data_IF_858277425027
#
_entry.id   IF_858277425027
#
_cell.length_a   1.000
_cell.length_b   1.000
_cell.length_c   1.000
_cell.angle_alpha   90.00
_cell.angle_beta   90.00
_cell.angle_gamma   90.00
#
_symmetry.space_group_name_H-M   'P 1'
#
loop_
_entity.id
_entity.type
_entity.pdbx_description
1 polymer ?
#
# COMPACT_ATOMS: atom_id res chain seq x y z
N UNK A 1 -2.56 5.23 -9.03
CA UNK A 1 -0.93 6.09 -9.78
C UNK A 1 0.23 5.79 -9.04
N UNK A 2 1.57 5.00 -9.42
CA UNK A 2 2.34 4.71 -8.83
C UNK A 2 3.52 6.31 -8.91
N UNK A 3 3.16 6.81 -7.59
CA UNK A 3 4.11 8.12 -7.68
C UNK A 3 5.65 7.58 -6.77
N UNK A 4 6.74 7.83 -7.82
CA UNK A 4 8.22 6.79 -7.54
C UNK A 4 9.38 7.85 -7.76
N UNK A 5 8.78 9.40 -8.07
CA UNK A 5 10.31 9.95 -8.19
C UNK A 5 9.60 11.63 -8.14
N UNK A 6 10.67 12.27 -8.08
CA UNK A 6 10.52 14.14 -7.87
C UNK A 6 9.99 14.59 -9.16
N UNK A 7 9.91 14.17 -10.30
CA UNK A 7 10.05 14.84 -11.57
C UNK A 7 8.12 14.79 -11.45
N UNK A 8 7.23 13.64 -10.91
CA UNK A 8 5.71 13.12 -11.12
C UNK A 8 5.46 13.89 -10.14
N UNK A 9 6.38 13.99 -9.15
CA UNK A 9 5.64 15.16 -7.71
C UNK A 9 5.85 16.93 -8.27
N UNK A 10 6.82 16.87 -8.96
CA UNK A 10 6.91 18.71 -9.62
C UNK A 10 5.52 18.73 -10.88
N UNK A 11 5.28 17.61 -11.30
CA UNK A 11 3.85 17.82 -12.02
C UNK A 11 2.80 17.93 -11.50
N UNK A 12 2.50 16.79 -10.79
CA UNK A 12 1.19 17.02 -9.63
C UNK A 12 1.52 18.34 -8.89
N UNK A 13 2.53 18.93 -8.31
CA UNK A 13 2.72 20.32 -7.99
C UNK A 13 2.11 21.93 -8.48
N UNK A 14 1.50 21.03 -10.22
CA UNK A 14 1.01 21.99 -10.85
C UNK A 14 -0.30 21.95 -10.96
N UNK A 15 -0.84 20.74 -10.63
CA UNK A 15 -2.58 20.71 -10.71
C UNK A 15 -3.10 21.51 -9.55
N UNK A 16 -4.01 22.09 -10.05
CA UNK A 16 -4.71 23.36 -9.12
C UNK A 16 -5.43 22.71 -7.45
N UNK A 17 -5.49 23.02 -6.92
CA UNK A 17 -6.20 22.30 -5.72
C UNK A 17 -5.92 20.80 -5.33
N UNK A 18 -4.63 20.44 -5.72
CA UNK A 18 -4.54 18.92 -5.48
C UNK A 18 -3.53 19.49 -3.93
N UNK A 19 -3.98 18.40 -2.93
CA UNK A 19 -3.39 18.73 -1.81
C UNK A 19 -1.93 17.53 -1.08
N UNK A 20 -2.74 16.38 -1.07
CA UNK A 20 -1.49 15.39 -1.10
C UNK A 20 -1.32 14.31 -2.32
N UNK A 21 -1.25 12.73 -2.09
CA UNK A 21 -0.36 11.75 -2.71
C UNK A 21 0.03 11.30 -2.31
N UNK A 22 -0.30 9.98 -2.03
CA UNK A 22 0.65 9.10 -1.49
C UNK A 22 1.40 8.11 -2.50
N UNK A 23 2.58 7.62 -1.88
CA UNK A 23 3.93 7.66 -2.39
C UNK A 23 3.52 5.83 -2.71
N UNK A 24 3.80 5.47 -4.19
CA UNK A 24 3.63 3.99 -4.58
C UNK A 24 4.36 3.27 -3.59
N UNK A 25 3.51 2.28 -3.03
CA UNK A 25 4.04 0.91 -1.69
C UNK A 25 5.20 0.50 -2.72
N UNK A 26 5.89 0.40 -4.06
CA UNK A 26 6.91 -0.09 -5.03
C UNK A 26 8.05 0.09 -4.37
N UNK A 27 8.15 1.60 -3.67
CA UNK A 27 9.34 2.01 -3.92
C UNK A 27 9.80 2.31 -2.52
N UNK A 28 11.48 1.81 -2.10
CA UNK A 28 11.80 1.48 -1.18
C UNK A 28 12.05 2.90 0.35
N UNK A 29 12.08 2.71 1.36
CA UNK A 29 12.17 3.53 2.48
C UNK A 29 13.77 4.63 1.94
N UNK A 30 14.76 4.08 1.60
CA UNK A 30 15.92 4.93 1.42
C UNK A 30 15.49 6.42 0.44
N UNK A 31 14.27 5.50 -0.96
CA UNK A 31 14.12 6.22 -1.89
C UNK A 31 12.82 7.25 -1.62
N UNK A 32 12.23 7.10 -0.66
CA UNK A 32 10.85 7.51 0.08
C UNK A 32 11.51 9.16 0.59
N UNK A 33 13.07 8.65 1.18
CA UNK A 33 13.55 9.88 1.93
C UNK A 33 14.55 10.46 0.91
N UNK A 34 14.85 10.57 0.10
CA UNK A 34 15.46 11.27 -0.57
C UNK A 34 14.65 12.11 -1.35
N UNK A 35 13.13 11.65 -2.25
CA UNK A 35 11.84 12.77 -2.30
C UNK A 35 11.81 13.75 -1.84
N UNK A 36 12.47 13.77 -0.20
CA UNK A 36 12.29 14.82 0.57
C UNK A 36 11.08 15.56 1.00
N UNK A 37 11.27 17.03 1.31
CA UNK A 37 9.83 17.58 1.49
C UNK A 37 9.22 17.85 0.57
N UNK A 38 8.06 18.16 0.15
CA UNK A 38 7.43 18.60 -1.23
C UNK A 38 6.27 19.63 -1.02
N UNK A 39 5.72 20.71 -1.72
CA UNK A 39 4.52 21.46 -1.46
C UNK A 39 3.29 20.84 -1.07
N UNK A 40 2.79 19.27 -2.03
CA UNK A 40 1.67 18.93 -1.63
C UNK A 40 2.60 17.83 0.23
N UNK A 41 1.30 17.07 -0.23
CA UNK A 41 1.11 16.37 1.51
C UNK A 41 1.34 15.15 1.06
N UNK A 42 2.94 14.51 1.62
CA UNK A 42 3.28 13.68 1.36
C UNK A 42 2.56 12.56 2.25
N UNK A 43 1.84 11.50 1.57
CA UNK A 43 1.14 10.48 2.42
C UNK A 43 1.82 8.98 2.05
N UNK A 44 1.59 8.06 2.98
CA UNK A 44 2.48 6.74 3.54
C UNK A 44 1.09 5.58 3.48
N UNK A 45 1.79 4.70 2.81
CA UNK A 45 0.38 3.59 2.88
C UNK A 45 1.25 2.87 3.48
N UNK A 46 0.17 2.52 4.95
CA UNK A 46 1.21 1.69 6.17
C UNK A 46 0.59 0.19 6.81
N UNK A 47 -0.36 0.32 6.03
CA UNK A 47 -1.16 -1.19 6.40
C UNK A 47 -2.12 -0.92 4.63
N UNK A 48 -2.52 -2.33 3.99
CA UNK A 48 -3.00 -2.85 2.95
C UNK A 48 -3.11 -3.95 2.41
N UNK A 49 -4.12 -4.76 2.14
CA UNK A 49 -4.14 -6.07 1.10
C UNK A 49 -3.88 -5.66 -0.13
N UNK A 50 -2.99 -5.50 -0.62
CA UNK A 50 -2.09 -4.36 -1.72
C UNK A 50 -2.77 -5.13 -3.11
N UNK A 51 -3.65 -4.49 -3.72
CA UNK A 51 -4.35 -4.79 -5.03
C UNK A 51 -3.51 -4.85 -6.09
N UNK A 52 -3.03 -5.97 -6.47
CA UNK A 52 -2.13 -6.41 -7.61
C UNK A 52 -2.75 -6.07 -9.12
N UNK A 53 -3.98 -6.42 -9.48
CA UNK A 53 -4.40 -5.75 -10.56
C UNK A 53 -6.18 -6.05 -10.75
N UNK A 54 -6.40 -5.37 -11.56
CA UNK A 54 -8.04 -4.98 -11.97
C UNK A 54 -8.14 -5.38 -12.95
N UNK A 55 -9.07 -6.98 -13.88
CA UNK A 55 -9.39 -7.75 -14.56
C UNK A 55 -10.78 -7.59 -15.21
N UNK A 56 -11.40 -6.56 -16.47
CA UNK A 56 -12.47 -6.76 -16.72
C UNK A 56 -13.04 -7.79 -17.11
N UNK A 57 -12.42 -9.17 -16.84
CA UNK A 57 -13.45 -9.94 -17.07
C UNK A 57 -13.32 -11.32 -16.03
N UNK A 58 -14.32 -12.07 -15.91
CA UNK A 58 -14.06 -13.10 -14.40
C UNK A 58 -13.01 -14.17 -15.29
N UNK A 59 -11.82 -14.52 -14.27
CA UNK A 59 -10.91 -15.28 -14.81
C UNK A 59 -10.94 -16.27 -13.65
N UNK A 60 -11.91 -16.02 -12.65
CA UNK A 60 -12.07 -17.36 -11.73
C UNK A 60 -13.33 -18.15 -12.06
N UNK A 61 -13.58 -19.31 -11.57
CA UNK A 61 -14.34 -20.48 -11.53
C UNK A 61 -15.37 -20.27 -10.12
N UNK A 62 -14.64 -19.56 -9.42
CA UNK A 62 -15.04 -19.72 -8.00
C UNK A 62 -14.70 -18.36 -7.39
N UNK A 63 -15.38 -17.82 -6.20
CA UNK A 63 -15.65 -16.45 -5.89
C UNK A 63 -14.51 -16.65 -5.07
N UNK A 64 -13.21 -17.09 -4.68
CA UNK A 64 -12.40 -16.89 -3.86
C UNK A 64 -11.20 -18.23 -4.32
N UNK A 65 -10.50 -17.51 -5.23
CA UNK A 65 -9.22 -18.66 -5.54
C UNK A 65 -8.16 -18.02 -5.41
N UNK A 66 -6.87 -18.79 -4.86
CA UNK A 66 -5.82 -18.41 -4.49
C UNK A 66 -4.78 -18.71 -5.31
N UNK A 67 -3.90 -17.67 -6.05
CA UNK A 67 -3.17 -18.26 -7.03
C UNK A 67 -1.48 -17.65 -6.30
N UNK A 68 -0.54 -18.58 -6.65
CA UNK A 68 0.66 -17.97 -5.67
C UNK A 68 1.95 -17.92 -7.55
N UNK A 69 2.94 -16.68 -7.16
CA UNK A 69 3.50 -16.51 -8.09
C UNK A 69 4.88 -17.16 -7.90
N UNK A 70 5.97 -16.65 -8.60
CA UNK A 70 7.11 -17.34 -8.66
C UNK A 70 8.09 -17.22 -7.25
N UNK A 71 7.34 -16.15 -6.59
CA UNK A 71 8.02 -15.24 -5.41
C UNK A 71 7.38 -16.28 -4.41
N UNK A 72 6.25 -17.30 -4.56
CA UNK A 72 5.41 -17.56 -3.32
C UNK A 72 4.73 -16.90 -2.24
N UNK A 73 4.60 -15.66 -3.31
CA UNK A 73 3.40 -14.91 -2.64
C UNK A 73 2.19 -15.07 -3.33
N UNK A 74 1.46 -15.18 -2.31
CA UNK A 74 -0.17 -15.50 -2.40
C UNK A 74 -0.73 -14.43 -2.41
N UNK A 75 -1.96 -14.36 -3.39
CA UNK A 75 -2.63 -13.68 -4.04
C UNK A 75 -4.35 -13.91 -4.04
N UNK A 76 -5.53 -13.48 -3.20
CA UNK A 76 -6.48 -13.56 -3.18
C UNK A 76 -7.33 -13.54 -4.75
N UNK A 77 -7.86 -13.87 -5.59
CA UNK A 77 -9.17 -13.67 -6.43
C UNK A 77 -10.35 -13.18 -6.16
N UNK A 78 -10.80 -11.96 -6.06
CA UNK A 78 -11.91 -12.11 -5.89
C UNK A 78 -12.88 -11.03 -6.75
N UNK A 79 -14.44 -11.98 -7.06
CA UNK A 79 -14.82 -11.61 -8.24
C UNK A 79 -16.08 -10.45 -7.78
N UNK A 80 -16.47 -9.45 -8.51
CA UNK A 80 -17.12 -7.96 -8.50
C UNK A 80 -18.06 -7.56 -9.52
N UNK A 81 -19.00 -6.86 -9.58
CA UNK A 81 -19.84 -6.34 -10.57
C UNK A 81 -19.01 -5.80 -12.01
N UNK A 82 -17.60 -5.24 -12.03
CA UNK A 82 -17.11 -5.04 -12.65
C UNK A 82 -16.13 -6.02 -13.55
N UNK A 83 -16.05 -7.20 -13.05
CA UNK A 83 -14.82 -7.92 -13.23
C UNK A 83 -13.89 -8.88 -12.12
N UNK A 84 -12.70 -8.62 -12.05
CA UNK A 84 -12.12 -9.51 -10.97
C UNK A 84 -10.96 -8.93 -10.54
N UNK A 85 -10.98 -8.79 -9.38
CA UNK A 85 -9.38 -7.97 -8.72
C UNK A 85 -8.99 -8.90 -8.00
N UNK A 86 -7.66 -9.00 -8.47
CA UNK A 86 -6.43 -9.42 -7.38
C UNK A 86 -5.38 -8.81 -6.46
N UNK A 87 -5.77 -9.49 -5.26
CA UNK A 87 -5.34 -8.54 -3.85
C UNK A 87 -4.06 -9.61 -3.49
N UNK A 88 -3.46 -9.24 -2.87
CA UNK A 88 -1.99 -10.01 -1.92
C UNK A 88 -2.73 -10.53 -0.95
N UNK A 89 -2.61 -11.65 -0.64
CA UNK A 89 -3.31 -12.56 0.62
C UNK A 89 -2.78 -11.71 2.10
N UNK A 90 -1.35 -11.98 2.27
CA UNK A 90 -0.70 -11.18 3.41
C UNK A 90 -0.99 -9.33 3.38
N UNK A 91 -1.13 -8.74 4.36
CA UNK A 91 -1.36 -7.03 4.18
C UNK A 91 0.29 -6.95 4.03
N UNK A 92 0.58 -5.45 3.65
CA UNK A 92 1.75 -4.34 4.05
C UNK A 92 1.07 -3.92 5.48
N UNK A 93 2.26 -4.59 6.11
CA UNK A 93 2.02 -4.05 7.94
C UNK A 93 3.40 -3.18 8.13
N UNK A 94 3.34 -1.63 8.38
CA UNK A 94 4.41 -1.57 8.90
C UNK A 94 4.02 -0.62 9.87
N UNK A 95 3.26 -0.66 10.67
CA UNK A 95 2.75 0.40 11.72
C UNK A 95 3.48 0.34 13.19
N UNK A 96 4.57 -0.51 13.21
CA UNK A 96 5.14 -0.88 13.92
C UNK A 96 6.31 -0.09 14.26
N UNK A 97 6.77 0.34 12.90
CA UNK A 97 8.01 1.27 12.89
C UNK A 97 7.43 3.37 12.54
N UNK A 98 6.76 2.89 13.63
CA UNK A 98 6.60 4.91 13.18
C UNK A 98 7.69 6.24 13.81
N UNK A 99 9.01 5.68 14.49
CA UNK A 99 9.95 6.27 14.83
C UNK A 99 11.06 6.61 13.44
N UNK A 100 11.26 5.53 12.74
CA UNK A 100 11.44 5.78 11.10
C UNK A 100 10.52 6.31 10.01
N UNK A 101 8.62 6.04 10.21
CA UNK A 101 8.03 6.84 9.45
C UNK A 101 8.61 8.82 9.55
N UNK A 102 8.51 8.78 10.85
CA UNK A 102 8.83 10.60 10.90
C UNK A 102 10.21 10.83 10.00
N UNK A 103 11.21 10.07 10.35
CA UNK A 103 12.24 10.12 9.16
C UNK A 103 12.35 10.20 7.55
N UNK A 104 10.82 9.63 6.63
CA UNK A 104 10.51 9.56 5.83
C UNK A 104 9.96 10.86 5.29
N UNK A 105 10.44 11.70 5.94
CA UNK A 105 9.32 13.55 5.48
C UNK A 105 7.85 13.23 5.15
N UNK A 106 7.57 11.68 5.94
CA UNK A 106 5.69 11.76 5.61
C UNK A 106 4.86 12.66 6.34
N UNK A 107 3.67 13.50 5.71
CA UNK A 107 3.11 13.94 6.60
C UNK A 107 1.40 13.23 6.70
N UNK A 108 1.39 12.38 6.19
CA UNK A 108 0.13 11.62 6.47
C UNK A 108 0.10 9.94 6.63
N UNK A 109 -0.31 9.28 7.73
CA UNK A 109 -0.06 7.82 7.44
C UNK A 109 -1.50 7.26 6.78
N UNK A 110 -1.76 6.26 5.86
CA UNK A 110 -2.86 5.74 5.49
C UNK A 110 -3.22 4.23 5.87
N UNK A 111 -4.33 3.80 6.16
CA UNK A 111 -4.53 2.43 6.27
C UNK A 111 -5.73 2.38 5.60
N UNK A 112 -5.50 1.98 4.24
CA UNK A 112 -6.62 0.76 2.97
C UNK A 112 -7.03 -0.91 3.81
N UNK A 113 -8.47 -0.40 4.00
CA UNK A 113 -8.87 -1.61 4.00
C UNK A 113 -10.09 -1.57 2.98
N UNK A 114 -9.70 -3.29 2.47
CA UNK A 114 -10.50 -4.25 1.25
C UNK A 114 -10.96 -4.55 1.28
N UNK A 115 -10.52 -5.72 2.17
CA UNK A 115 -11.35 -7.70 2.35
C UNK A 115 -11.13 -8.00 3.34
N UNK A 116 -10.50 -7.32 4.27
CA UNK A 116 -10.29 -7.49 5.84
C UNK A 116 -11.74 -7.56 6.22
N UNK A 117 -11.89 -8.99 7.13
CA UNK A 117 -13.06 -8.43 7.80
C UNK A 117 -12.74 -7.72 8.84
N UNK A 118 -14.22 -6.96 9.72
CA UNK A 118 -14.13 -6.87 11.37
C UNK A 118 -13.36 -7.23 12.08
N UNK A 119 -12.94 -8.66 12.14
CA UNK A 119 -11.81 -8.71 13.55
C UNK A 119 -10.26 -8.62 12.98
N UNK A 120 -9.84 -8.49 11.27
CA UNK A 120 -9.12 -8.02 11.37
C UNK A 120 -8.78 -6.91 11.20
N UNK A 121 -9.97 -5.84 11.03
CA UNK A 121 -9.40 -4.84 11.11
C UNK A 121 -9.48 -4.22 12.93
N UNK A 122 -10.05 -4.71 13.66
CA UNK A 122 -10.02 -4.41 15.29
C UNK A 122 -8.27 -4.44 15.45
N UNK A 123 -7.92 -5.91 15.13
CA UNK A 123 -6.76 -5.99 15.45
C UNK A 123 -5.12 -5.59 14.75
N UNK A 124 -6.06 -4.61 13.53
CA UNK A 124 -4.85 -3.62 13.08
C UNK A 124 -5.10 -2.28 13.69
N UNK A 125 -6.31 -1.90 14.41
CA UNK A 125 -6.48 -0.64 14.81
C UNK A 125 -5.84 -0.62 16.24
N UNK A 126 -6.22 -1.82 16.99
CA UNK A 126 -5.07 -2.40 18.44
C UNK A 126 -3.55 -2.41 18.17
N UNK A 127 -3.40 -2.53 17.08
CA UNK A 127 -1.70 -2.54 17.06
C UNK A 127 -1.05 -0.74 16.48
N UNK A 128 -2.32 -0.12 16.10
CA UNK A 128 -2.06 1.45 15.81
C UNK A 128 -1.62 2.13 17.08
N UNK A 129 -2.24 1.66 18.33
CA UNK A 129 -2.75 2.19 19.65
C UNK A 129 -1.14 0.81 20.55
N UNK A 130 -1.36 -0.28 20.44
CA UNK A 130 -0.11 -0.51 21.22
C UNK A 130 1.41 -0.52 20.52
N UNK A 131 1.61 -0.67 19.20
CA UNK A 131 2.50 -0.64 18.17
C UNK A 131 3.36 -1.85 18.77
N UNK A 132 2.60 -3.02 18.35
CA UNK A 132 3.09 -4.25 18.86
C UNK A 132 1.85 -5.25 17.55
N UNK A 133 2.94 -6.02 17.08
CA UNK A 133 2.10 -6.82 16.06
C UNK A 133 2.70 -7.64 15.08
N UNK A 134 2.38 -8.04 14.05
CA UNK A 134 3.11 -8.54 12.64
C UNK A 134 3.37 -7.30 12.13
N UNK A 135 4.50 -7.37 10.98
CA UNK A 135 5.38 -6.90 10.65
C UNK A 135 5.51 -7.27 9.12
N UNK A 136 5.38 -6.68 8.37
CA UNK A 136 5.60 -6.91 6.90
C UNK A 136 6.00 -5.76 5.72
N UNK A 137 7.16 -5.48 5.27
CA UNK A 137 7.85 -4.40 4.63
C UNK A 137 7.36 -4.35 3.21
N UNK A 138 7.48 -5.65 2.67
CA UNK A 138 7.29 -5.81 1.12
C UNK A 138 8.31 -4.60 0.54
N UNK A 139 8.14 -4.50 -0.10
CA UNK A 139 9.31 -3.64 -1.55
C UNK A 139 9.42 -2.64 -0.52
N UNK A 140 8.79 -2.32 0.52
CA UNK A 140 9.59 -1.08 1.16
C UNK A 140 11.47 -1.16 1.67
N UNK A 141 11.76 -2.56 1.76
CA UNK A 141 12.73 -3.28 2.24
C UNK A 141 13.83 -2.58 1.23
N UNK A 142 13.05 -3.33 -0.13
CA UNK A 142 14.41 -3.41 -1.25
C UNK A 142 13.87 -3.10 -2.55
N UNK A 143 12.68 -2.14 -2.61
CA UNK A 143 12.00 -1.63 -4.26
C UNK A 143 11.98 -2.85 -4.75
N UNK A 144 10.45 -2.83 -5.71
CA UNK A 144 10.72 -3.65 -6.78
C UNK A 144 11.75 -3.30 -7.90
N UNK A 145 12.06 -3.96 -8.55
CA UNK A 145 13.50 -4.28 -9.58
C UNK A 145 12.69 -4.10 -10.93
#
# INVERSE_FOLDING_TARGET
MNIVNSYTISVLERIKNLESFIVSPEINFAKIRELGKTRLKKALLVYSKLKGMTIDVDIADSKNEVITNKENDKFNIIKNEYGTEIFLDKPLNIINIKEDIKKLNVDIIVLEFTTETIDEIKKVLKQLKTRKGEYREYNYKRGVY
#
